data_IF_377287908616
#
_entry.id   IF_377287908616
#
_cell.length_a   1.000
_cell.length_b   1.000
_cell.length_c   1.000
_cell.angle_alpha   90.00
_cell.angle_beta   90.00
_cell.angle_gamma   90.00
#
_symmetry.space_group_name_H-M   'P 1'
#
loop_
_entity.id
_entity.type
_entity.pdbx_description
1 polymer ?
#
# COMPACT_ATOMS: atom_id res chain seq x y z
N UNK A 1 55.35 -34.60 20.70
CA UNK A 1 54.91 -33.64 20.14
C UNK A 1 52.98 -33.62 20.20
N UNK A 2 52.89 -32.23 21.02
CA UNK A 2 51.33 -32.28 21.17
C UNK A 2 50.71 -31.23 19.69
N UNK A 3 50.14 -31.75 19.53
CA UNK A 3 49.10 -30.14 18.17
C UNK A 3 48.24 -29.76 18.57
N UNK A 4 48.04 -28.29 19.00
CA UNK A 4 46.84 -27.66 19.66
C UNK A 4 46.17 -27.52 18.19
N UNK A 5 44.39 -28.28 18.21
CA UNK A 5 43.94 -27.25 17.02
C UNK A 5 43.36 -26.17 17.25
N UNK A 6 43.48 -25.49 15.84
CA UNK A 6 43.18 -24.16 15.56
C UNK A 6 41.76 -23.64 16.45
N UNK A 7 41.27 -22.58 17.28
CA UNK A 7 40.13 -21.78 16.68
C UNK A 7 38.88 -21.58 16.08
N UNK A 8 38.07 -22.38 15.86
CA UNK A 8 37.05 -22.22 15.20
C UNK A 8 36.27 -20.65 16.00
N UNK A 9 36.46 -19.79 15.38
CA UNK A 9 35.69 -18.34 16.19
C UNK A 9 35.51 -17.37 15.21
N UNK A 10 35.71 -17.64 14.18
CA UNK A 10 35.49 -16.35 13.49
C UNK A 10 34.02 -16.36 12.46
N UNK A 11 33.37 -17.15 12.09
CA UNK A 11 32.27 -16.84 11.41
C UNK A 11 31.22 -16.02 11.66
N UNK A 12 31.22 -15.57 13.35
CA UNK A 12 30.43 -15.29 14.15
C UNK A 12 30.15 -13.76 14.50
N UNK A 13 31.07 -12.66 13.56
CA UNK A 13 30.75 -11.38 13.26
C UNK A 13 30.54 -11.02 12.33
N UNK A 14 30.12 -11.33 11.31
CA UNK A 14 28.85 -11.39 10.35
C UNK A 14 27.38 -10.49 10.24
N UNK A 15 27.13 -10.68 11.70
CA UNK A 15 25.95 -10.21 12.30
C UNK A 15 25.70 -8.65 11.84
N UNK A 16 24.93 -8.92 10.59
CA UNK A 16 25.07 -7.07 10.15
C UNK A 16 24.85 -6.24 10.57
N UNK A 17 25.76 -5.06 10.51
CA UNK A 17 25.30 -3.73 10.94
C UNK A 17 24.25 -3.25 10.74
N UNK A 18 23.32 -2.18 11.54
CA UNK A 18 22.04 -2.13 11.31
C UNK A 18 22.49 -0.69 10.38
N UNK A 19 21.49 -0.17 9.36
CA UNK A 19 22.06 0.99 8.29
C UNK A 19 22.18 1.91 9.24
N UNK A 20 22.07 2.37 10.18
CA UNK A 20 22.01 3.31 10.75
C UNK A 20 23.75 3.84 11.18
N UNK A 21 24.22 2.37 11.35
CA UNK A 21 25.32 2.81 11.87
C UNK A 21 26.35 3.23 10.75
N UNK A 22 25.96 2.91 9.61
CA UNK A 22 26.58 3.31 8.21
C UNK A 22 26.04 4.92 7.92
N UNK A 23 25.99 5.46 8.77
CA UNK A 23 25.39 6.80 8.84
C UNK A 23 24.19 7.12 7.97
N UNK A 24 23.28 6.12 7.38
CA UNK A 24 22.03 6.45 6.63
C UNK A 24 21.07 6.47 7.49
N UNK A 25 20.47 7.68 7.32
CA UNK A 25 19.26 7.89 7.83
C UNK A 25 18.21 7.49 7.10
N UNK A 26 17.58 6.58 7.70
CA UNK A 26 16.16 5.93 7.47
C UNK A 26 14.76 6.85 7.95
N UNK A 27 14.37 7.63 7.16
CA UNK A 27 12.85 8.32 7.67
C UNK A 27 11.97 7.53 8.53
N UNK A 28 11.70 7.76 9.36
CA UNK A 28 10.59 6.89 10.21
C UNK A 28 9.61 6.73 9.75
N UNK A 29 9.04 8.23 8.98
CA UNK A 29 7.60 8.37 8.96
C UNK A 29 7.79 9.92 8.23
N UNK A 30 6.66 10.37 7.42
CA UNK A 30 6.34 11.76 6.89
C UNK A 30 6.65 11.63 5.26
N UNK A 31 6.38 12.39 4.63
CA UNK A 31 7.10 12.97 2.90
C UNK A 31 7.89 12.47 2.88
N UNK A 32 9.12 12.48 3.86
CA UNK A 32 10.31 11.77 3.17
C UNK A 32 10.63 10.27 3.54
N UNK A 33 9.37 9.61 4.04
CA UNK A 33 9.26 7.94 4.13
C UNK A 33 9.26 7.34 2.97
N UNK A 34 8.68 8.20 1.87
CA UNK A 34 8.41 7.88 0.60
C UNK A 34 9.55 7.71 -0.33
N UNK A 35 9.95 6.89 -0.31
CA UNK A 35 10.84 6.54 -1.24
C UNK A 35 10.99 5.57 -2.57
N UNK A 36 11.48 6.24 -3.67
CA UNK A 36 11.10 5.66 -5.25
C UNK A 36 11.58 4.05 -4.97
N UNK A 37 13.07 3.93 -3.96
CA UNK A 37 13.72 2.20 -3.80
C UNK A 37 12.68 1.49 -3.43
N UNK A 38 11.42 2.13 -2.29
CA UNK A 38 11.07 1.17 -2.12
C UNK A 38 9.53 0.86 -2.45
N UNK A 39 8.80 1.60 -3.56
CA UNK A 39 7.57 1.89 -4.44
C UNK A 39 8.58 0.81 -6.03
N UNK A 40 9.32 0.76 -6.11
CA UNK A 40 10.23 -0.05 -7.32
C UNK A 40 10.55 -1.66 -6.87
N UNK A 41 10.98 -1.87 -5.25
CA UNK A 41 10.95 -2.87 -4.92
C UNK A 41 9.87 -3.84 -4.53
N UNK A 42 8.63 -3.10 -3.95
CA UNK A 42 7.67 -3.50 -3.61
C UNK A 42 6.46 -3.96 -5.04
N UNK A 43 6.70 -2.55 -6.37
CA UNK A 43 6.49 -3.51 -7.63
C UNK A 43 6.76 -4.44 -8.09
N UNK A 44 8.57 -4.56 -7.96
CA UNK A 44 8.95 -6.10 -8.73
C UNK A 44 8.61 -7.13 -7.94
N UNK A 45 8.57 -7.01 -6.67
CA UNK A 45 7.96 -8.19 -6.00
C UNK A 45 6.15 -8.64 -6.20
N UNK A 46 5.71 -7.92 -6.70
CA UNK A 46 4.18 -8.43 -6.86
C UNK A 46 4.39 -8.44 -8.03
N UNK A 47 4.74 -7.83 -9.27
CA UNK A 47 5.10 -8.68 -10.99
C UNK A 47 5.38 -9.83 -10.73
N UNK A 48 6.28 -10.54 -9.97
CA UNK A 48 7.67 -11.78 -10.07
C UNK A 48 6.37 -12.72 -10.05
N UNK A 49 5.13 -12.47 -9.17
CA UNK A 49 4.23 -13.40 -9.24
C UNK A 49 3.51 -13.59 -10.41
N UNK A 50 3.35 -13.41 -10.88
CA UNK A 50 2.44 -13.47 -12.27
C UNK A 50 1.11 -13.09 -11.52
N UNK A 51 0.37 -14.00 -11.97
CA UNK A 51 -0.94 -13.65 -11.66
C UNK A 51 -1.51 -14.05 -10.64
N UNK A 52 -2.08 -12.69 -10.01
CA UNK A 52 -2.79 -12.53 -8.77
C UNK A 52 -4.26 -12.71 -8.42
N UNK A 53 -4.72 -12.34 -9.51
CA UNK A 53 -6.28 -12.66 -9.43
C UNK A 53 -6.66 -13.71 -8.80
N UNK A 54 -8.18 -14.23 -8.02
CA UNK A 54 -8.88 -15.02 -6.82
C UNK A 54 -8.57 -15.95 -7.81
N UNK A 55 -8.15 -17.20 -6.98
CA UNK A 55 -7.75 -18.65 -7.66
C UNK A 55 -6.79 -18.52 -8.18
N UNK A 56 -6.12 -18.13 -9.00
CA UNK A 56 -4.73 -17.68 -9.74
C UNK A 56 -3.64 -18.38 -8.86
N UNK A 57 -2.70 -19.07 -9.33
CA UNK A 57 -1.56 -19.37 -8.79
C UNK A 57 -0.71 -18.39 -7.79
N UNK A 58 -0.63 -17.01 -7.85
CA UNK A 58 0.18 -16.25 -7.89
C UNK A 58 -0.56 -15.41 -6.42
N UNK A 59 -2.15 -15.60 -6.55
CA UNK A 59 -3.26 -15.26 -5.67
C UNK A 59 -2.84 -15.00 -4.11
N UNK A 60 -2.15 -16.41 -3.29
CA UNK A 60 -2.32 -16.40 -2.11
C UNK A 60 -0.80 -15.33 -1.76
N UNK A 61 0.54 -15.92 -2.37
CA UNK A 61 1.66 -15.25 -2.19
C UNK A 61 1.35 -13.47 -2.01
N UNK A 62 0.57 -13.04 -3.10
CA UNK A 62 0.42 -11.67 -3.52
C UNK A 62 -0.30 -11.11 -1.79
N UNK A 63 -1.42 -11.93 -1.47
CA UNK A 63 -1.75 -11.84 -0.34
C UNK A 63 -0.77 -11.68 0.79
N UNK A 64 0.04 -12.62 0.98
CA UNK A 64 0.94 -12.77 2.09
C UNK A 64 2.26 -11.81 2.17
N UNK A 65 2.54 -11.57 0.49
CA UNK A 65 3.18 -9.84 0.50
C UNK A 65 2.68 -8.73 1.34
N UNK A 66 1.46 -8.54 0.55
CA UNK A 66 0.56 -7.32 0.76
C UNK A 66 0.28 -6.91 2.45
N UNK A 67 -0.29 -8.45 2.90
CA UNK A 67 -0.26 -7.90 4.51
C UNK A 67 1.15 -7.81 5.32
N UNK A 68 2.07 -8.79 4.99
CA UNK A 68 3.88 -8.35 5.28
C UNK A 68 3.76 -7.48 4.87
N UNK A 69 3.89 -6.78 4.06
CA UNK A 69 4.38 -5.33 3.89
C UNK A 69 3.57 -4.38 4.34
N UNK A 70 2.32 -4.17 4.67
CA UNK A 70 1.50 -3.30 5.47
C UNK A 70 1.48 -3.42 7.47
N UNK A 71 1.98 -4.56 7.52
CA UNK A 71 2.45 -4.93 9.07
C UNK A 71 4.08 -4.55 9.56
N UNK A 72 4.72 -4.48 8.33
CA UNK A 72 6.07 -3.87 8.06
C UNK A 72 5.77 -2.08 8.23
N UNK A 73 5.02 -1.52 7.95
CA UNK A 73 4.88 -0.17 8.00
C UNK A 73 4.40 0.52 9.51
N UNK A 74 4.28 -0.51 10.22
CA UNK A 74 3.11 -0.31 11.34
C UNK A 74 2.06 -0.43 11.64
N UNK A 75 1.53 -0.55 10.40
CA UNK A 75 -0.20 -0.92 10.17
C UNK A 75 -0.69 -1.76 11.71
N UNK A 76 -1.83 -1.50 11.77
CA UNK A 76 -2.50 -2.92 13.02
C UNK A 76 -3.65 -3.47 11.97
N UNK A 77 -4.06 -5.08 11.82
CA UNK A 77 -4.53 -5.59 11.02
C UNK A 77 -6.32 -4.81 11.32
N UNK A 78 -7.34 -4.35 10.18
CA UNK A 78 -8.36 -4.25 10.51
C UNK A 78 -9.60 -5.15 10.24
N UNK A 79 -9.30 -6.09 9.77
CA UNK A 79 -10.40 -6.99 10.04
C UNK A 79 -10.67 -7.67 10.90
N UNK A 80 -10.79 -6.94 12.31
CA UNK A 80 -10.63 -7.10 14.21
C UNK A 80 -9.68 -8.17 13.90
N UNK A 81 -8.80 -9.41 13.29
CA UNK A 81 -7.70 -10.14 14.09
C UNK A 81 -6.56 -9.81 12.75
N UNK A 82 -7.63 -10.05 11.56
CA UNK A 82 -6.72 -10.25 10.58
C UNK A 82 -6.59 -9.07 9.58
N UNK A 83 -5.45 -9.38 8.77
CA UNK A 83 -5.13 -8.29 7.63
C UNK A 83 -6.31 -8.51 6.72
N UNK A 84 -6.43 -10.06 6.20
CA UNK A 84 -7.07 -10.48 5.43
C UNK A 84 -8.60 -10.80 5.05
N UNK A 85 -9.80 -10.47 4.34
CA UNK A 85 -10.83 -11.04 3.94
C UNK A 85 -10.71 -11.40 2.76
N UNK A 86 -11.31 -12.78 2.79
CA UNK A 86 -11.77 -13.66 1.39
C UNK A 86 -12.97 -13.92 1.03
N UNK A 87 -13.79 -13.46 0.22
CA UNK A 87 -14.69 -14.48 -0.44
C UNK A 87 -14.71 -15.04 -1.75
N UNK A 88 -15.79 -15.48 -2.00
CA UNK A 88 -15.50 -16.55 -3.44
C UNK A 88 -15.15 -15.86 -4.49
N UNK A 89 -15.77 -14.72 -4.68
CA UNK A 89 -14.87 -14.04 -5.79
C UNK A 89 -14.69 -12.30 -5.49
N UNK A 90 -13.45 -12.76 -4.72
CA UNK A 90 -12.63 -11.51 -4.11
C UNK A 90 -11.65 -11.76 -3.03
N UNK A 91 -11.18 -10.64 -2.69
CA UNK A 91 -10.60 -10.49 -1.32
C UNK A 91 -9.71 -8.73 -1.20
N UNK A 92 -10.19 -8.57 0.04
CA UNK A 92 -9.19 -7.26 0.57
C UNK A 92 -8.18 -7.41 1.70
N UNK A 93 -7.49 -6.86 1.62
CA UNK A 93 -6.38 -7.03 2.53
C UNK A 93 -6.21 -5.32 3.02
N UNK A 94 -6.35 -5.55 4.34
CA UNK A 94 -6.64 -3.64 5.17
C UNK A 94 -5.57 -3.93 6.14
N UNK A 95 -4.94 -2.74 6.15
CA UNK A 95 -3.98 -2.36 7.64
C UNK A 95 -4.50 -1.00 8.36
N UNK A 96 -4.54 -0.69 9.36
CA UNK A 96 -4.93 0.19 9.74
C UNK A 96 -3.99 1.21 10.54
N UNK A 97 -4.21 2.47 10.35
CA UNK A 97 -3.90 3.84 11.63
C UNK A 97 -4.31 3.94 12.73
N UNK A 98 -4.43 4.13 13.94
CA UNK A 98 -5.33 4.07 14.96
C UNK A 98 -5.50 5.74 14.76
N UNK A 99 -6.44 6.61 14.75
CA UNK A 99 -6.69 8.06 14.94
C UNK A 99 -6.80 8.46 16.40
N UNK A 100 -7.41 9.88 16.92
CA UNK A 100 -7.85 10.42 17.84
C UNK A 100 -9.39 10.44 17.54
N UNK A 101 -9.68 10.54 16.58
CA UNK A 101 -10.88 10.51 16.69
C UNK A 101 -12.12 9.35 16.31
N UNK A 102 -13.35 9.37 15.90
CA UNK A 102 -14.35 8.21 15.44
C UNK A 102 -14.58 8.11 14.21
N UNK A 103 -14.07 9.17 13.57
CA UNK A 103 -14.01 8.87 12.07
C UNK A 103 -12.83 8.19 11.45
N UNK A 104 -12.92 7.93 10.02
CA UNK A 104 -11.70 7.13 8.99
C UNK A 104 -11.91 7.80 7.69
N UNK A 105 -11.02 7.81 7.31
CA UNK A 105 -10.02 8.09 6.03
C UNK A 105 -10.11 6.64 5.21
N UNK A 106 -10.65 5.85 4.12
CA UNK A 106 -10.30 4.89 3.64
C UNK A 106 -9.75 5.28 2.20
N UNK A 107 -8.71 4.61 2.24
CA UNK A 107 -7.11 4.49 0.95
C UNK A 107 -7.63 3.61 0.52
N UNK A 108 -7.87 3.05 -0.34
CA UNK A 108 -8.24 1.57 -1.62
C UNK A 108 -7.32 1.62 -2.58
N UNK A 109 -6.36 0.82 -2.75
CA UNK A 109 -5.70 0.63 -4.46
C UNK A 109 -6.42 -0.96 -4.61
N UNK A 110 -7.07 -0.81 -5.64
CA UNK A 110 -7.02 -1.76 -6.76
C UNK A 110 -6.38 -2.27 -6.81
N UNK A 111 -6.10 -3.96 -7.39
CA UNK A 111 -4.95 -4.99 -7.85
C UNK A 111 -5.55 -5.79 -8.81
N UNK A 112 -5.38 -5.29 -10.33
CA UNK A 112 -6.01 -5.79 -11.35
C UNK A 112 -5.43 -7.28 -10.90
N UNK A 113 -4.58 -7.67 -10.93
CA UNK A 113 -4.14 -9.08 -10.51
C UNK A 113 -2.98 -8.97 -11.31
N UNK A 114 -2.40 -8.94 -12.42
CA UNK A 114 -1.00 -8.68 -13.36
C UNK A 114 -1.21 -7.03 -13.89
N UNK A 115 0.23 -7.32 -14.10
CA UNK A 115 0.91 -6.32 -14.58
C UNK A 115 1.14 -5.06 -13.79
N UNK A 116 2.13 -4.50 -14.10
CA UNK A 116 2.75 -3.42 -12.92
C UNK A 116 2.02 -2.09 -13.25
N UNK A 117 1.45 -1.54 -13.83
CA UNK A 117 0.89 0.00 -13.82
C UNK A 117 -0.61 -0.04 -13.22
N UNK A 118 -1.41 -1.71 -13.80
CA UNK A 118 -2.89 -1.50 -13.04
C UNK A 118 -3.41 -2.58 -11.90
N UNK A 119 -1.79 -3.11 -11.33
CA UNK A 119 -1.72 -3.51 -10.22
C UNK A 119 -0.99 -3.47 -9.09
N UNK A 120 0.32 -4.11 -9.61
CA UNK A 120 1.53 -3.85 -8.77
C UNK A 120 1.67 -2.30 -8.11
N UNK A 121 1.35 -1.04 -9.23
CA UNK A 121 1.59 -0.08 -8.62
C UNK A 121 0.77 0.73 -7.79
N UNK A 122 -0.34 0.29 -8.22
CA UNK A 122 -1.17 1.12 -7.06
C UNK A 122 -1.04 0.33 -5.49
N UNK A 123 -1.01 -0.77 -5.55
CA UNK A 123 -0.53 -1.75 -4.15
C UNK A 123 0.64 -1.13 -3.76
N UNK A 124 1.90 -0.70 -4.63
CA UNK A 124 2.90 -0.36 -4.05
C UNK A 124 2.83 0.44 -3.02
N UNK A 125 2.10 1.75 -3.90
CA UNK A 125 1.85 3.17 -4.01
C UNK A 125 1.18 3.17 -2.49
N UNK A 126 -0.26 2.19 -2.11
CA UNK A 126 -0.85 2.55 -0.68
C UNK A 126 0.25 1.98 0.20
N UNK A 127 1.34 1.21 0.04
CA UNK A 127 1.96 0.05 1.00
C UNK A 127 3.00 1.46 1.24
N UNK A 128 3.47 2.35 0.40
CA UNK A 128 4.62 3.87 0.46
C UNK A 128 3.92 5.09 1.63
N UNK A 129 2.35 4.84 0.88
CA UNK A 129 1.39 6.24 1.50
C UNK A 129 1.20 6.00 2.86
N UNK A 130 1.44 3.95 3.34
CA UNK A 130 0.89 3.89 4.53
C UNK A 130 2.08 3.90 5.68
N UNK A 131 3.40 4.02 5.33
CA UNK A 131 5.05 4.28 5.37
C UNK A 131 4.83 5.82 6.10
N UNK A 132 4.56 6.53 4.80
CA UNK A 132 4.40 7.89 5.53
C UNK A 132 3.57 8.67 6.46
N UNK A 133 2.86 7.59 7.00
CA UNK A 133 1.88 7.92 8.42
C UNK A 133 2.84 6.94 9.85
N UNK A 134 3.62 6.53 9.64
CA UNK A 134 4.66 6.02 10.57
C UNK A 134 5.46 6.94 11.32
N UNK A 135 4.29 7.71 12.17
CA UNK A 135 4.49 8.64 12.47
C UNK A 135 4.67 9.01 14.54
N UNK A 136 5.83 9.22 15.25
CA UNK A 136 5.25 9.52 16.58
C UNK A 136 3.97 9.87 17.01
N UNK A 137 3.02 10.78 16.18
CA UNK A 137 1.96 11.23 16.98
C UNK A 137 0.65 10.16 16.23
N UNK A 138 -0.08 9.93 16.83
CA UNK A 138 -1.59 9.34 15.70
C UNK A 138 -2.50 10.53 15.16
N UNK A 139 -2.86 10.27 13.70
CA UNK A 139 -3.18 11.16 12.65
C UNK A 139 -4.26 11.50 13.68
N UNK A 140 -5.05 12.35 13.25
CA UNK A 140 -5.99 12.87 13.97
C UNK A 140 -7.61 12.03 13.55
N UNK A 141 -7.57 11.20 12.03
CA UNK A 141 -8.70 10.55 11.89
C UNK A 141 -8.04 9.16 11.36
N UNK A 142 -8.55 8.20 11.96
CA UNK A 142 -7.77 6.82 11.84
C UNK A 142 -7.85 6.66 10.36
N UNK A 143 -6.42 6.24 9.88
CA UNK A 143 -6.64 6.07 8.40
C UNK A 143 -6.42 4.49 8.35
N UNK A 144 -7.08 4.09 7.44
CA UNK A 144 -7.72 2.58 6.50
C UNK A 144 -6.90 2.22 5.44
N UNK A 145 -5.54 1.28 5.38
CA UNK A 145 -5.32 1.62 4.25
C UNK A 145 -5.65 -0.11 3.39
N UNK A 146 -6.62 -0.07 2.28
CA UNK A 146 -7.04 -1.51 2.01
C UNK A 146 -6.69 -1.63 0.00
N UNK A 147 -5.89 -2.67 0.12
CA UNK A 147 -5.40 -3.30 -0.90
C UNK A 147 -6.84 -4.39 -1.47
N UNK A 148 -7.32 -4.42 -2.72
CA UNK A 148 -8.69 -4.76 -3.17
C UNK A 148 -8.22 -5.52 -4.50
N UNK A 149 -9.03 -7.03 -4.39
CA UNK A 149 -8.86 -7.33 -5.68
C UNK A 149 -9.90 -6.65 -6.79
N UNK A 150 -9.77 -6.24 -7.78
CA UNK A 150 -10.29 -5.99 -9.10
C UNK A 150 -11.71 -6.83 -9.28
N UNK A 151 -11.69 -8.01 -9.48
CA UNK A 151 -12.55 -8.98 -8.90
C UNK A 151 -13.26 -9.05 -7.42
N UNK A 152 -14.39 -8.68 -7.46
CA UNK A 152 -15.18 -8.91 -6.46
C UNK A 152 -14.06 -8.72 -4.97
N UNK A 153 -13.48 -7.59 -5.33
CA UNK A 153 -12.72 -7.23 -3.83
C UNK A 153 -13.62 -6.01 -3.47
N UNK A 154 -14.08 -4.97 -3.87
CA UNK A 154 -15.06 -4.26 -3.40
C UNK A 154 -16.20 -4.69 -2.74
N UNK A 155 -16.81 -5.53 -3.57
CA UNK A 155 -18.34 -6.47 -2.66
C UNK A 155 -17.65 -6.91 -1.20
N UNK A 156 -15.83 -7.67 -1.45
CA UNK A 156 -15.81 -8.14 -0.27
C UNK A 156 -15.42 -7.18 0.78
N UNK A 157 -14.93 -6.43 0.62
CA UNK A 157 -14.51 -4.71 1.59
C UNK A 157 -15.90 -4.57 2.42
N UNK A 158 -17.40 -4.32 1.58
CA UNK A 158 -18.25 -3.93 1.78
C UNK A 158 -19.33 -4.98 2.55
N UNK A 159 -19.18 -6.04 2.38
CA UNK A 159 -19.32 -7.02 3.45
C UNK A 159 -19.41 -7.11 4.48
N UNK A 160 -17.74 -7.54 4.88
CA UNK A 160 -17.09 -7.30 5.65
C UNK A 160 -16.30 -6.27 6.05
N UNK A 161 -16.76 -4.45 6.58
CA UNK A 161 -16.06 -3.47 6.27
C UNK A 161 -15.20 -3.55 7.54
N UNK A 162 -13.56 -2.82 7.25
CA UNK A 162 -12.80 -2.86 7.88
C UNK A 162 -12.96 -1.62 9.69
N UNK A 163 -13.68 -0.98 9.32
CA UNK A 163 -14.59 -0.22 9.80
C UNK A 163 -15.97 0.42 9.74
N UNK A 164 -16.81 0.36 11.09
CA UNK A 164 -18.08 0.92 10.92
C UNK A 164 -18.26 2.13 9.58
N UNK A 165 -19.51 1.78 8.73
CA UNK A 165 -19.45 2.20 7.47
C UNK A 165 -19.62 4.19 7.72
N UNK A 166 -20.55 4.33 8.94
CA UNK A 166 -20.86 5.28 8.97
C UNK A 166 -19.85 6.31 9.50
N UNK A 167 -18.51 5.87 9.95
CA UNK A 167 -17.18 6.51 10.53
C UNK A 167 -16.52 6.80 9.04
N UNK A 168 -17.16 6.42 8.18
CA UNK A 168 -15.84 6.48 6.41
C UNK A 168 -16.17 7.98 6.34
N UNK A 169 -15.50 8.98 6.29
CA UNK A 169 -15.82 10.27 5.85
C UNK A 169 -15.43 11.00 4.29
N UNK A 170 -14.07 9.84 4.01
CA UNK A 170 -13.89 10.19 2.87
C UNK A 170 -13.11 9.01 2.38
N UNK A 171 -12.92 8.66 0.93
CA UNK A 171 -12.64 7.77 -0.02
C UNK A 171 -11.96 8.34 -0.80
N UNK A 172 -10.54 7.48 -0.63
CA UNK A 172 -9.30 7.71 -1.18
C UNK A 172 -9.33 6.62 -2.32
N UNK A 173 -9.43 6.70 -3.70
CA UNK A 173 -8.77 5.21 -4.69
C UNK A 173 -8.12 5.72 -5.65
N UNK A 174 -6.90 5.09 -5.37
CA UNK A 174 -5.31 4.54 -6.23
C UNK A 174 -5.69 3.65 -7.30
N UNK A 175 -6.06 4.27 -8.25
CA UNK A 175 -6.56 3.84 -9.44
C UNK A 175 -5.03 3.45 -10.29
N UNK A 176 -5.26 2.83 -11.43
CA UNK A 176 -4.13 2.17 -12.52
C UNK A 176 -2.74 3.53 -12.47
N UNK A 177 -2.26 3.26 -12.44
CA UNK A 177 -0.96 3.97 -12.10
C UNK A 177 0.28 3.58 -13.35
N UNK A 178 0.60 4.53 -14.42
CA UNK A 178 1.14 4.07 -15.79
C UNK A 178 1.80 5.18 -16.92
N UNK A 179 2.82 5.51 -17.02
CA UNK A 179 2.80 6.34 -17.99
C UNK A 179 3.11 7.54 -17.33
N UNK A 180 4.30 8.61 -18.30
CA UNK A 180 4.80 9.85 -18.11
C UNK A 180 3.71 11.34 -17.68
N UNK A 181 3.00 10.93 -17.75
CA UNK A 181 1.63 11.79 -17.41
C UNK A 181 1.42 11.84 -16.05
N UNK A 182 1.42 13.20 -15.46
CA UNK A 182 1.13 13.67 -14.29
C UNK A 182 -0.06 12.91 -13.74
N UNK A 183 -0.22 12.91 -12.37
CA UNK A 183 -1.32 12.01 -11.60
C UNK A 183 -2.59 13.41 -11.81
N UNK A 184 -3.85 12.78 -12.34
CA UNK A 184 -4.97 13.66 -12.07
C UNK A 184 -6.02 13.40 -10.54
N UNK A 185 -6.31 13.75 -9.91
CA UNK A 185 -7.29 14.06 -8.68
C UNK A 185 -8.47 14.07 -9.27
N UNK A 186 -9.39 13.38 -9.37
CA UNK A 186 -10.87 13.25 -10.16
C UNK A 186 -11.87 12.87 -8.99
N UNK A 187 -12.79 13.66 -8.54
CA UNK A 187 -13.97 13.44 -7.88
C UNK A 187 -14.50 11.81 -8.49
N UNK A 188 -14.72 11.34 -7.83
CA UNK A 188 -15.19 9.95 -7.42
C UNK A 188 -16.49 10.02 -6.40
N UNK A 189 -17.74 8.70 -6.88
CA UNK A 189 -18.75 8.65 -6.04
C UNK A 189 -18.43 6.79 -6.65
N UNK A 190 -18.57 6.45 -5.36
CA UNK A 190 -18.59 4.82 -5.18
C UNK A 190 -19.97 4.38 -3.87
N UNK A 191 -20.72 4.06 -4.74
CA UNK A 191 -21.75 3.41 -4.21
C UNK A 191 -21.44 1.99 -2.52
N UNK A 192 -21.86 2.40 -1.65
CA UNK A 192 -21.41 1.45 -0.53
C UNK A 192 -22.98 1.22 0.16
N UNK A 193 -23.09 0.09 0.59
CA UNK A 193 -24.18 -0.41 1.60
C UNK A 193 -24.64 0.11 2.86
N UNK A 194 -25.35 1.66 2.18
CA UNK A 194 -25.52 2.86 3.45
C UNK A 194 -25.65 4.11 3.11
N UNK A 195 -25.39 4.01 1.40
CA UNK A 195 -25.17 4.89 0.26
C UNK A 195 -23.49 5.56 -0.21
N UNK A 196 -23.85 6.35 -1.24
CA UNK A 196 -23.05 6.87 -1.96
C UNK A 196 -22.00 7.75 -0.87
N UNK A 197 -20.28 7.22 -1.07
CA UNK A 197 -19.37 7.66 -1.01
C UNK A 197 -18.79 8.35 -1.91
N UNK A 198 -18.63 9.87 -1.71
CA UNK A 198 -17.90 10.93 -2.06
C UNK A 198 -16.49 11.16 -1.66
N UNK A 199 -15.36 10.69 -2.86
CA UNK A 199 -14.37 10.96 -2.53
C UNK A 199 -13.27 10.80 -3.86
N UNK A 200 -12.12 10.68 -4.22
CA UNK A 200 -11.02 10.97 -5.30
C UNK A 200 -10.86 9.80 -5.63
N UNK A 201 -10.43 9.99 -7.00
CA UNK A 201 -9.87 8.69 -7.28
C UNK A 201 -8.57 9.77 -8.11
N UNK A 202 -7.30 9.00 -8.10
CA UNK A 202 -6.13 9.33 -8.15
C UNK A 202 -5.43 8.14 -9.28
N UNK A 203 -5.03 8.53 -10.01
CA UNK A 203 -4.81 8.08 -11.47
C UNK A 203 -4.09 8.92 -12.44
N UNK A 204 -3.07 8.47 -13.17
CA UNK A 204 -2.05 8.68 -14.22
C UNK A 204 -2.74 9.19 -15.93
N UNK A 205 -4.40 8.89 -15.52
CA UNK A 205 -4.81 9.16 -16.99
C UNK A 205 -5.19 8.30 -18.09
N UNK A 206 -4.23 7.26 -18.15
CA UNK A 206 -4.50 6.26 -19.24
C UNK A 206 -4.11 4.88 -18.84
N UNK A 207 -4.88 4.05 -19.48
CA UNK A 207 -4.72 2.82 -18.82
C UNK A 207 -3.58 2.30 -19.59
N UNK A 208 -2.93 1.06 -19.17
CA UNK A 208 -1.58 0.65 -19.82
C UNK A 208 -1.89 -0.39 -20.96
N UNK A 209 -1.62 -0.30 -22.48
CA UNK A 209 -1.79 -1.27 -23.72
C UNK A 209 -0.97 -2.68 -22.86
N UNK A 210 -2.02 -3.12 -23.76
CA UNK A 210 -1.59 -4.89 -23.40
C UNK A 210 -0.22 -5.46 -23.39
N UNK A 211 0.95 -4.54 -23.53
CA UNK A 211 2.12 -5.56 -23.95
C UNK A 211 2.53 -6.03 -22.52
N UNK A 212 3.95 -6.76 -22.36
CA UNK A 212 3.95 -8.08 -21.93
C UNK A 212 4.49 -7.55 -20.09
N UNK A 213 4.63 -8.39 -19.26
CA UNK A 213 4.59 -7.88 -18.20
C UNK A 213 5.99 -7.13 -17.43
N UNK A 214 6.95 -7.52 -18.39
CA UNK A 214 8.52 -7.22 -18.02
C UNK A 214 8.76 -5.93 -18.34
N UNK A 215 8.63 -5.75 -19.70
CA UNK A 215 8.77 -4.27 -20.32
C UNK A 215 7.55 -3.05 -19.53
N UNK A 216 7.09 -3.24 -19.14
CA UNK A 216 5.72 -2.59 -17.97
C UNK A 216 6.74 -1.81 -17.22
N UNK A 217 8.09 -2.54 -16.06
CA UNK A 217 8.02 -2.32 -15.10
C UNK A 217 9.46 -1.11 -15.36
N UNK A 218 9.87 -0.90 -16.34
CA UNK A 218 11.01 0.19 -16.70
C UNK A 218 10.36 1.44 -17.02
N UNK A 219 9.11 1.30 -17.75
CA UNK A 219 8.13 2.14 -18.27
C UNK A 219 7.71 3.22 -16.77
N UNK A 220 7.89 2.88 -15.75
CA UNK A 220 6.95 3.51 -14.44
C UNK A 220 7.93 4.56 -14.48
N UNK A 221 7.79 5.84 -14.02
CA UNK A 221 8.20 6.99 -13.49
C UNK A 221 7.91 6.84 -11.83
N UNK A 222 9.33 5.76 -11.40
CA UNK A 222 8.89 6.52 -9.85
C UNK A 222 9.45 7.65 -9.05
N UNK A 223 9.70 8.36 -9.87
CA UNK A 223 10.12 9.86 -9.45
C UNK A 223 9.23 10.78 -9.42
N UNK A 224 8.11 10.80 -10.08
CA UNK A 224 7.20 10.86 -10.46
C UNK A 224 5.84 10.54 -9.67
N UNK A 225 6.03 9.37 -9.64
CA UNK A 225 4.67 8.71 -8.89
C UNK A 225 4.65 9.05 -6.98
N UNK A 226 6.12 9.02 -6.82
CA UNK A 226 6.21 10.11 -5.37
C UNK A 226 5.84 10.88 -5.29
N UNK A 227 6.51 11.77 -6.30
CA UNK A 227 6.05 13.29 -6.45
C UNK A 227 4.03 13.28 -5.97
N UNK A 228 3.68 12.43 -6.96
CA UNK A 228 1.88 12.55 -6.92
C UNK A 228 1.82 12.02 -5.93
N UNK A 229 2.05 10.96 -5.29
CA UNK A 229 1.86 10.22 -3.86
C UNK A 229 2.21 11.76 -2.55
N UNK A 230 3.08 12.30 -2.82
CA UNK A 230 3.15 13.92 -1.74
C UNK A 230 1.51 14.45 -2.04
N UNK A 231 1.23 14.29 -3.39
CA UNK A 231 -0.06 15.56 -4.00
C UNK A 231 -1.33 14.50 -2.64
N UNK A 232 -1.47 12.74 -2.66
CA UNK A 232 -2.19 12.12 -2.36
C UNK A 232 -2.35 12.29 -0.89
N UNK A 233 -0.87 12.57 -0.43
CA UNK A 233 -0.89 12.64 0.98
C UNK A 233 -1.36 13.90 1.60
N UNK A 234 -1.00 14.62 1.08
CA UNK A 234 -1.47 16.19 1.61
C UNK A 234 -2.54 16.77 0.90
N UNK A 235 -3.99 15.89 0.18
CA UNK A 235 -4.63 16.07 0.17
C UNK A 235 -5.85 14.78 1.41
N UNK A 236 -5.28 13.82 1.42
CA UNK A 236 -5.28 13.15 2.76
C UNK A 236 -5.43 13.77 4.14
N UNK A 237 -4.21 14.44 4.08
CA UNK A 237 -4.11 15.42 5.57
C UNK A 237 -5.25 16.83 5.33
N UNK A 238 -5.40 17.39 4.22
CA UNK A 238 -6.28 18.51 4.40
C UNK A 238 -8.14 17.95 4.77
N UNK A 239 -8.24 16.74 4.35
CA UNK A 239 -9.50 16.21 4.68
C UNK A 239 -9.27 16.24 6.11
N UNK A 240 -8.15 15.27 6.30
CA UNK A 240 -8.29 15.54 7.95
C UNK A 240 -8.24 16.47 9.03
N UNK A 241 -7.70 17.62 8.76
CA UNK A 241 -7.32 19.05 9.54
C UNK A 241 -8.33 19.93 9.27
N UNK A 242 -9.19 20.20 7.87
CA UNK A 242 -10.41 20.82 7.65
C UNK A 242 -11.05 20.76 8.82
N UNK A 243 -11.22 20.59 9.77
CA UNK A 243 -12.36 20.27 10.94
C UNK A 243 -11.83 19.92 11.99
N UNK A 244 -11.00 20.41 12.55
CA UNK A 244 -10.50 20.60 14.13
C UNK A 244 -10.56 22.10 14.91
N UNK A 245 -11.03 23.21 13.64
CA UNK A 245 -12.01 24.02 13.97
C UNK A 245 -12.95 24.04 13.93
#
# INVERSE_FOLDING_TARGET
MRLSPPSLLLPLLLLGCPAEQLGVHIPEGGPDAMSHEDLTRDVHALVKLGDRRPGAPGARAGLEIIQRRLGEMKTLPAFGSGYVEQQATGWAVCGQKDGRSDRAVLIVAQDAGDGAGDSAAPTAALISLAKSYDLNQPPPETLIFCAVSAQGGWETLWATPPVPQATVKTLVVLGPLGEKEGFTLTETTREAPGGALKGVLASTGKQALHDGPEDRMERLDYVGLVTDLLAVRAHVEAQVSARAQ
#
